data_IF_311865721183
#
_entry.id   IF_311865721183
#
_cell.length_a   1.000
_cell.length_b   1.000
_cell.length_c   1.000
_cell.angle_alpha   90.00
_cell.angle_beta   90.00
_cell.angle_gamma   90.00
#
_symmetry.space_group_name_H-M   'P 1'
#
loop_
_entity.id
_entity.type
_entity.pdbx_description
1 polymer ?
#
# COMPACT_ATOMS: atom_id res chain seq x y z
N UNK A 1 66.51 -70.21 17.87
CA UNK A 1 67.74 -69.64 17.32
C UNK A 1 67.60 -68.88 16.13
N UNK A 2 67.27 -67.64 16.12
CA UNK A 2 67.60 -66.64 14.25
C UNK A 2 65.96 -66.83 13.88
N UNK A 3 65.75 -65.79 13.29
CA UNK A 3 65.79 -64.29 13.40
C UNK A 3 64.67 -63.22 13.27
N UNK A 4 64.94 -61.98 13.89
CA UNK A 4 63.81 -60.82 13.24
C UNK A 4 64.27 -60.56 11.78
N UNK A 5 62.53 -60.32 11.18
CA UNK A 5 62.39 -59.13 10.11
C UNK A 5 61.47 -58.22 10.36
N UNK A 6 62.13 -57.03 10.65
CA UNK A 6 61.38 -55.78 10.87
C UNK A 6 61.12 -55.77 9.58
N UNK A 7 59.66 -55.24 8.63
CA UNK A 7 59.94 -54.12 7.79
C UNK A 7 58.70 -53.05 8.01
N UNK A 8 58.82 -51.91 8.78
CA UNK A 8 57.50 -50.63 8.65
C UNK A 8 57.94 -50.22 7.46
N UNK A 9 56.18 -49.47 7.33
CA UNK A 9 56.05 -48.62 6.25
C UNK A 9 54.91 -47.89 6.35
N UNK A 10 54.57 -47.30 6.99
CA UNK A 10 53.57 -46.12 6.42
C UNK A 10 52.14 -45.96 6.40
N UNK A 11 51.23 -46.00 7.21
CA UNK A 11 49.57 -45.34 7.59
C UNK A 11 49.62 -44.07 6.53
N UNK A 12 48.90 -44.19 5.22
CA UNK A 12 48.87 -43.13 4.45
C UNK A 12 47.78 -42.49 5.52
N UNK A 13 47.44 -41.46 5.71
CA UNK A 13 46.61 -40.28 6.46
C UNK A 13 45.95 -40.24 5.26
N UNK A 14 44.96 -40.48 4.72
CA UNK A 14 43.67 -39.70 4.53
C UNK A 14 43.59 -38.37 4.57
N UNK A 15 43.54 -37.40 4.46
CA UNK A 15 43.13 -36.21 4.44
C UNK A 15 42.01 -35.76 3.96
N UNK A 16 40.67 -36.00 4.63
CA UNK A 16 39.09 -35.94 4.67
C UNK A 16 39.48 -34.74 4.11
N UNK A 17 39.21 -34.06 2.98
CA UNK A 17 39.25 -32.70 2.73
C UNK A 17 37.39 -32.31 3.11
N UNK A 18 37.59 -31.56 3.97
CA UNK A 18 36.22 -31.29 4.53
C UNK A 18 36.00 -29.67 3.22
N UNK A 19 34.35 -30.08 2.64
CA UNK A 19 34.12 -29.19 2.00
C UNK A 19 34.05 -27.27 2.49
N UNK A 20 34.83 -26.72 2.48
CA UNK A 20 34.41 -25.57 2.64
C UNK A 20 32.85 -24.95 2.02
N UNK A 21 32.18 -24.58 3.05
CA UNK A 21 30.84 -23.63 2.75
C UNK A 21 31.07 -22.85 2.15
N UNK A 22 31.71 -22.85 1.14
CA UNK A 22 31.92 -21.56 -0.15
C UNK A 22 30.28 -20.68 0.40
N UNK A 23 30.75 -19.40 0.83
CA UNK A 23 29.71 -18.43 1.10
C UNK A 23 28.87 -18.38 -0.01
N UNK A 24 27.67 -18.42 0.00
CA UNK A 24 26.79 -17.77 -1.25
C UNK A 24 27.03 -16.50 -1.26
N UNK A 25 28.35 -15.89 -2.37
CA UNK A 25 27.97 -14.54 -3.26
C UNK A 25 27.20 -13.89 -3.36
N UNK A 26 26.09 -13.36 -2.75
CA UNK A 26 25.09 -12.34 -3.24
C UNK A 26 25.27 -11.45 -4.28
N UNK A 27 25.16 -12.42 -5.61
CA UNK A 27 25.80 -11.10 -6.77
C UNK A 27 24.83 -10.31 -7.01
N UNK A 28 24.35 -9.30 -6.13
CA UNK A 28 23.39 -8.28 -6.51
C UNK A 28 23.86 -7.47 -7.90
N UNK A 29 22.73 -8.15 -9.17
CA UNK A 29 23.48 -7.89 -10.17
C UNK A 29 23.08 -6.48 -10.58
N UNK A 30 22.85 -5.31 -9.20
CA UNK A 30 22.44 -3.91 -9.93
C UNK A 30 23.76 -3.20 -10.26
N UNK A 31 23.27 -2.60 -11.14
CA UNK A 31 23.97 -1.31 -11.91
C UNK A 31 24.63 -0.70 -10.91
N UNK A 32 25.64 -0.23 -11.06
CA UNK A 32 26.69 0.28 -9.70
C UNK A 32 26.05 1.70 -10.41
N UNK A 33 25.58 2.45 -9.40
CA UNK A 33 25.17 3.90 -9.56
C UNK A 33 26.82 4.64 -9.93
N UNK A 34 26.99 5.28 -10.59
CA UNK A 34 28.05 6.69 -11.19
C UNK A 34 28.29 7.26 -9.58
N UNK A 35 29.66 7.52 -9.71
CA UNK A 35 30.29 7.96 -8.62
C UNK A 35 29.19 9.36 -8.32
N UNK A 36 28.88 9.64 -6.85
CA UNK A 36 28.20 11.03 -6.90
C UNK A 36 28.99 11.97 -6.73
N UNK A 37 28.91 13.36 -6.88
CA UNK A 37 29.67 14.85 -6.83
C UNK A 37 29.43 14.70 -5.19
N UNK A 38 30.56 14.75 -4.48
CA UNK A 38 30.75 14.75 -2.62
C UNK A 38 31.88 16.27 -2.62
N UNK A 39 31.00 17.10 -1.99
CA UNK A 39 31.77 17.79 -1.41
C UNK A 39 32.98 17.19 -0.34
N UNK A 40 33.91 18.19 0.24
CA UNK A 40 35.05 17.65 1.16
C UNK A 40 34.90 17.16 2.22
N UNK A 41 33.50 17.27 2.78
CA UNK A 41 32.59 16.59 3.90
C UNK A 41 31.81 15.50 3.43
N UNK A 42 31.86 14.77 2.35
CA UNK A 42 31.31 13.78 2.18
C UNK A 42 29.81 14.34 1.83
N UNK A 43 29.30 15.19 1.71
CA UNK A 43 27.78 15.67 1.21
C UNK A 43 27.77 15.69 0.06
N UNK A 44 26.82 15.10 -0.53
CA UNK A 44 26.29 15.00 -1.97
C UNK A 44 25.88 16.51 -2.35
N UNK A 45 26.62 17.31 -3.24
CA UNK A 45 26.44 18.31 -3.97
C UNK A 45 25.37 18.55 -5.09
N UNK A 46 24.63 17.44 -5.27
CA UNK A 46 23.79 17.43 -6.06
C UNK A 46 22.35 16.41 -5.15
N UNK A 47 20.95 16.67 -5.62
CA UNK A 47 20.41 15.20 -4.86
C UNK A 47 20.78 14.02 -5.17
N UNK A 48 20.78 13.00 -4.55
CA UNK A 48 21.10 11.49 -5.02
C UNK A 48 19.91 10.91 -5.36
N UNK A 49 18.85 11.09 -5.53
CA UNK A 49 17.75 10.72 -5.88
C UNK A 49 16.52 11.59 -6.44
N UNK A 50 15.74 11.78 -6.87
CA UNK A 50 14.50 12.77 -7.40
C UNK A 50 13.35 11.92 -6.92
N UNK A 51 12.23 12.18 -5.91
CA UNK A 51 11.21 11.66 -5.97
C UNK A 51 10.52 11.40 -7.41
N UNK A 52 10.33 12.25 -8.03
CA UNK A 52 9.99 12.13 -9.44
C UNK A 52 10.30 10.94 -10.26
N UNK A 53 11.28 10.43 -10.57
CA UNK A 53 12.16 9.99 -11.07
C UNK A 53 11.57 8.79 -10.32
N UNK A 54 11.22 8.47 -9.10
CA UNK A 54 11.00 7.25 -8.00
C UNK A 54 9.48 7.06 -8.49
N UNK A 55 8.72 7.74 -8.43
CA UNK A 55 7.69 8.05 -8.78
C UNK A 55 6.97 7.87 -9.94
N UNK A 56 7.96 7.89 -10.73
CA UNK A 56 7.46 7.74 -12.20
C UNK A 56 7.66 6.62 -12.68
N UNK A 57 9.10 5.70 -11.89
CA UNK A 57 9.37 4.18 -12.49
C UNK A 57 8.65 3.31 -11.95
N UNK A 58 7.05 3.82 -11.06
CA UNK A 58 5.86 2.94 -11.22
C UNK A 58 5.00 2.67 -12.22
N UNK A 59 4.67 1.14 -12.51
CA UNK A 59 3.61 0.95 -13.71
C UNK A 59 2.74 2.01 -13.49
N UNK A 60 1.91 2.11 -14.51
CA UNK A 60 0.73 2.70 -14.78
C UNK A 60 -0.25 2.21 -14.97
N UNK A 61 -1.14 1.78 -14.33
CA UNK A 61 -2.23 0.69 -14.34
C UNK A 61 -3.62 1.42 -15.04
N UNK A 62 -3.83 0.74 -16.15
CA UNK A 62 -5.10 0.94 -17.39
C UNK A 62 -6.54 0.74 -16.61
N UNK A 63 -7.28 1.87 -17.12
CA UNK A 63 -8.93 1.70 -16.43
C UNK A 63 -9.58 1.52 -16.96
N UNK A 64 -10.41 0.32 -17.44
CA UNK A 64 -11.19 -0.01 -18.47
C UNK A 64 -12.00 0.83 -18.50
N UNK A 65 -13.13 1.74 -19.51
CA UNK A 65 -14.03 2.17 -19.23
C UNK A 65 -15.45 2.10 -18.78
N UNK A 66 -15.53 0.97 -18.84
CA UNK A 66 -16.77 0.17 -18.03
C UNK A 66 -16.37 0.33 -16.40
N UNK A 67 -14.97 0.14 -16.20
CA UNK A 67 -15.11 0.50 -14.52
C UNK A 67 -15.11 1.64 -14.04
N UNK A 68 -14.51 2.73 -14.97
CA UNK A 68 -15.05 4.26 -14.19
C UNK A 68 -16.55 4.77 -14.50
N UNK A 69 -16.98 4.18 -16.09
CA UNK A 69 -18.53 4.19 -15.36
C UNK A 69 -19.44 3.64 -14.31
N UNK A 70 -18.95 2.72 -13.71
CA UNK A 70 -19.25 1.70 -12.99
C UNK A 70 -18.94 2.36 -11.70
N UNK A 71 -17.49 3.02 -11.58
CA UNK A 71 -17.16 3.72 -10.00
C UNK A 71 -17.94 5.21 -10.07
N UNK A 72 -18.37 5.52 -11.23
CA UNK A 72 -19.20 7.13 -11.61
C UNK A 72 -20.55 6.57 -10.89
N UNK A 73 -21.49 5.59 -10.78
CA UNK A 73 -22.59 4.99 -10.50
C UNK A 73 -22.55 4.60 -9.18
N UNK A 74 -21.67 3.77 -8.54
CA UNK A 74 -21.20 3.91 -7.41
C UNK A 74 -21.18 5.07 -6.37
N UNK A 75 -20.87 6.34 -7.30
CA UNK A 75 -20.23 7.55 -6.29
C UNK A 75 -21.93 8.20 -6.11
N UNK A 76 -22.95 7.71 -7.01
CA UNK A 76 -23.92 8.68 -7.05
C UNK A 76 -23.56 9.61 -8.13
N UNK A 77 -22.49 9.74 -9.14
CA UNK A 77 -21.97 10.85 -10.02
C UNK A 77 -22.50 10.80 -11.73
N UNK A 78 -22.84 11.51 -12.36
CA UNK A 78 -23.03 11.51 -13.87
C UNK A 78 -21.61 11.31 -14.72
N UNK A 79 -21.59 9.98 -15.52
CA UNK A 79 -20.03 9.84 -16.23
C UNK A 79 -20.47 11.19 -17.38
N UNK A 80 -19.14 11.40 -17.79
CA UNK A 80 -18.80 12.42 -19.18
C UNK A 80 -18.87 10.84 -20.04
N UNK A 81 -19.50 11.75 -20.93
CA UNK A 81 -19.61 10.50 -22.24
C UNK A 81 -18.26 10.14 -22.83
N UNK A 82 -18.08 8.71 -23.01
CA UNK A 82 -16.88 8.12 -23.45
C UNK A 82 -15.90 8.89 -25.10
N UNK A 83 -14.93 8.95 -25.04
CA UNK A 83 -14.68 9.84 -26.09
C UNK A 83 -14.25 11.12 -25.80
N UNK A 84 -15.01 11.69 -25.01
CA UNK A 84 -14.95 13.38 -24.76
C UNK A 84 -13.27 13.36 -24.41
N UNK A 85 -12.83 15.02 -24.84
CA UNK A 85 -11.69 15.29 -23.68
C UNK A 85 -11.48 14.75 -22.25
N UNK A 86 -12.86 15.32 -21.65
CA UNK A 86 -13.20 15.29 -20.21
C UNK A 86 -13.22 13.66 -19.72
N UNK A 87 -13.57 12.79 -20.42
CA UNK A 87 -13.61 11.47 -20.23
C UNK A 87 -12.00 10.71 -20.17
N UNK A 88 -11.36 11.16 -21.22
CA UNK A 88 -9.48 11.24 -21.04
C UNK A 88 -8.93 11.41 -19.96
N UNK A 89 -8.76 12.63 -19.43
CA UNK A 89 -8.31 13.92 -18.82
C UNK A 89 -8.73 13.02 -17.41
N UNK A 90 -10.01 12.62 -17.15
CA UNK A 90 -10.63 11.93 -15.84
C UNK A 90 -9.65 10.40 -15.82
N UNK A 91 -9.70 9.93 -16.80
CA UNK A 91 -9.14 8.36 -16.66
C UNK A 91 -8.02 8.66 -16.86
N UNK A 92 -6.65 9.30 -17.31
CA UNK A 92 -5.80 9.40 -16.82
C UNK A 92 -5.21 9.88 -15.10
N UNK A 93 -6.10 11.27 -14.65
CA UNK A 93 -6.24 11.57 -13.38
C UNK A 93 -6.32 10.19 -12.18
N UNK A 94 -7.55 9.04 -12.57
CA UNK A 94 -7.80 8.48 -11.61
C UNK A 94 -6.23 6.94 -11.90
N UNK A 95 -5.76 7.08 -13.00
CA UNK A 95 -5.11 6.06 -13.39
C UNK A 95 -3.42 6.53 -12.69
N UNK A 96 -3.21 7.71 -12.79
CA UNK A 96 -2.19 8.63 -11.88
C UNK A 96 -2.40 8.28 -10.04
N UNK A 97 -3.65 8.48 -9.73
CA UNK A 97 -3.92 8.21 -8.29
C UNK A 97 -3.88 6.71 -7.71
N UNK A 98 -4.15 5.78 -8.61
CA UNK A 98 -4.20 4.51 -8.34
C UNK A 98 -2.60 4.12 -8.63
N UNK A 99 -1.83 4.27 -9.88
CA UNK A 99 -0.56 4.19 -9.44
C UNK A 99 0.17 4.64 -7.96
N UNK A 100 -0.39 6.09 -7.36
CA UNK A 100 0.82 6.18 -6.40
C UNK A 100 -0.33 5.29 -5.25
N UNK A 101 -1.25 5.01 -5.10
CA UNK A 101 -1.39 3.89 -3.87
C UNK A 101 -1.09 2.76 -3.87
N UNK A 102 -0.93 2.43 -5.35
CA UNK A 102 -0.45 0.92 -5.42
C UNK A 102 1.49 0.69 -4.95
N UNK A 103 2.24 1.86 -5.26
CA UNK A 103 3.37 1.94 -4.48
C UNK A 103 3.47 1.73 -3.46
N UNK A 104 2.51 1.88 -2.71
CA UNK A 104 2.27 1.53 -0.83
C UNK A 104 2.30 0.10 -0.73
N UNK A 105 1.67 -0.84 -1.64
CA UNK A 105 1.70 -2.06 -1.75
C UNK A 105 3.31 -2.53 -1.73
N UNK A 106 4.14 -1.48 -2.59
CA UNK A 106 5.54 -1.99 -1.94
C UNK A 106 6.51 -2.16 -0.53
N UNK A 107 5.62 -1.05 -0.38
CA UNK A 107 6.50 -0.37 0.95
C UNK A 107 6.54 -1.60 2.34
N UNK A 108 7.69 -2.00 2.61
CA UNK A 108 7.42 -3.16 3.89
C UNK A 108 7.48 -2.50 5.42
N UNK A 109 6.37 -2.95 5.79
CA UNK A 109 5.54 -2.41 6.67
C UNK A 109 5.91 -2.93 8.11
N UNK A 110 6.82 -4.13 7.91
CA UNK A 110 7.66 -4.64 9.43
C UNK A 110 6.53 -5.33 9.72
N UNK A 111 7.13 -6.28 10.78
CA UNK A 111 6.26 -7.74 11.41
C UNK A 111 5.26 -6.91 12.62
N UNK A 112 5.50 -5.99 13.04
CA UNK A 112 5.00 -5.08 14.26
C UNK A 112 3.35 -4.38 13.77
N UNK A 113 3.42 -4.15 12.64
CA UNK A 113 2.28 -3.33 12.31
C UNK A 113 0.96 -4.55 11.10
N UNK A 114 1.90 -6.16 11.25
CA UNK A 114 0.91 -6.99 10.61
C UNK A 114 -0.23 -7.19 11.60
N UNK A 115 -1.55 -7.02 11.56
CA UNK A 115 -2.54 -7.91 12.25
C UNK A 115 -1.77 -9.42 12.32
N UNK A 116 -2.02 -9.86 13.64
CA UNK A 116 -2.19 -11.41 13.61
C UNK A 116 -2.88 -11.86 12.79
N UNK A 117 -2.81 -12.95 12.11
CA UNK A 117 -3.13 -14.06 11.06
C UNK A 117 -4.91 -13.80 11.40
N UNK A 118 -5.58 -13.16 10.42
CA UNK A 118 -7.38 -13.28 10.54
C UNK A 118 -7.73 -11.95 11.25
N UNK A 119 -6.77 -11.18 11.96
CA UNK A 119 -7.07 -9.61 12.55
C UNK A 119 -7.65 -9.13 11.61
N UNK A 120 -8.56 -7.94 11.64
CA UNK A 120 -9.18 -6.88 10.94
C UNK A 120 -8.20 -5.98 11.56
N UNK A 121 -7.61 -5.28 10.30
CA UNK A 121 -6.57 -3.92 11.10
C UNK A 121 -7.52 -2.77 11.46
N UNK A 122 -7.19 -2.03 12.63
CA UNK A 122 -7.98 -1.12 13.09
C UNK A 122 -8.10 -0.06 12.37
N UNK A 123 -8.61 0.33 11.77
CA UNK A 123 -8.61 1.67 10.82
C UNK A 123 -8.34 3.23 12.16
N UNK A 124 -8.73 3.14 13.55
CA UNK A 124 -9.12 3.83 14.16
C UNK A 124 -7.29 4.47 14.28
N UNK A 125 -6.92 5.59 14.55
CA UNK A 125 -6.01 6.58 15.07
C UNK A 125 -6.67 7.01 16.28
N UNK A 126 -6.40 6.12 17.17
CA UNK A 126 -6.11 6.36 18.85
C UNK A 126 -5.14 6.47 19.60
N UNK A 127 -5.06 7.50 20.43
CA UNK A 127 -3.71 7.19 21.30
C UNK A 127 -4.28 6.39 22.52
N UNK A 128 -2.60 5.82 22.93
CA UNK A 128 -2.98 3.87 23.38
C UNK A 128 -3.79 4.61 24.73
N UNK A 129 -4.86 3.43 24.92
CA UNK A 129 -5.64 4.19 26.01
C UNK A 129 -6.66 4.97 26.16
N UNK A 130 -6.95 5.82 25.00
CA UNK A 130 -7.95 5.90 24.23
C UNK A 130 -9.44 5.29 23.47
N UNK A 131 -10.55 5.23 24.09
CA UNK A 131 -11.81 4.67 23.58
C UNK A 131 -12.78 5.45 23.00
N UNK A 132 -13.90 5.16 22.57
CA UNK A 132 -15.08 5.59 22.63
C UNK A 132 -16.21 5.68 24.02
N UNK A 133 -16.29 6.52 24.36
CA UNK A 133 -17.33 6.53 25.51
C UNK A 133 -18.69 6.17 24.97
N UNK A 134 -18.55 4.64 25.13
CA UNK A 134 -20.22 4.39 25.22
C UNK A 134 -21.17 4.70 25.93
N UNK A 135 -21.74 5.79 25.74
CA UNK A 135 -22.90 6.51 26.43
C UNK A 135 -24.05 5.24 26.59
N UNK A 136 -23.95 5.32 27.74
CA UNK A 136 -24.97 4.39 28.57
C UNK A 136 -26.60 5.23 28.09
N UNK A 137 -27.31 4.24 26.94
CA UNK A 137 -28.25 4.66 26.42
C UNK A 137 -29.70 5.24 27.43
N UNK A 138 -29.74 6.49 27.82
CA UNK A 138 -30.73 7.08 28.99
C UNK A 138 -30.20 8.19 29.11
N UNK A 139 -28.93 9.17 28.58
CA UNK A 139 -28.98 10.27 28.69
C UNK A 139 -29.71 11.16 27.42
N UNK A 140 -31.18 11.23 27.47
CA UNK A 140 -31.50 11.95 26.42
C UNK A 140 -31.39 13.18 26.75
N UNK A 141 -30.37 13.89 25.56
CA UNK A 141 -29.60 15.14 25.54
C UNK A 141 -31.40 15.96 24.55
N UNK A 142 -31.28 17.48 25.85
CA UNK A 142 -32.36 17.43 25.83
C UNK A 142 -32.94 18.23 24.88
N UNK A 143 -31.93 18.67 23.48
CA UNK A 143 -32.19 19.52 22.62
C UNK A 143 -32.16 18.73 21.27
N UNK A 144 -32.80 17.70 20.85
CA UNK A 144 -33.14 16.81 19.98
C UNK A 144 -34.03 17.30 18.74
N UNK A 145 -33.92 17.64 17.61
CA UNK A 145 -34.81 18.27 16.89
C UNK A 145 -35.91 17.07 16.45
N UNK A 146 -36.73 17.40 16.75
CA UNK A 146 -38.03 16.16 15.91
C UNK A 146 -39.17 16.85 15.18
N UNK A 147 -39.69 15.97 14.60
CA UNK A 147 -41.11 16.24 13.94
C UNK A 147 -40.51 17.21 12.48
N UNK A 148 -41.79 18.08 12.22
CA UNK A 148 -40.99 18.75 11.07
C UNK A 148 -39.69 19.47 10.84
N UNK A 149 -39.59 19.84 12.19
CA UNK A 149 -38.20 20.71 12.36
C UNK A 149 -36.83 20.16 11.30
N UNK A 150 -36.95 18.31 11.32
CA UNK A 150 -36.02 18.37 10.55
C UNK A 150 -36.17 18.26 9.16
N UNK A 151 -37.45 18.72 8.57
CA UNK A 151 -37.44 19.31 7.11
C UNK A 151 -36.78 20.56 6.91
N UNK A 152 -36.55 21.28 8.30
CA UNK A 152 -36.11 22.83 7.78
C UNK A 152 -35.00 22.84 6.16
N UNK A 153 -34.29 22.02 6.70
CA UNK A 153 -32.89 22.15 5.18
C UNK A 153 -33.49 20.92 4.23
N UNK A 154 -34.13 20.42 4.01
CA UNK A 154 -35.07 19.99 2.85
C UNK A 154 -35.12 20.82 1.84
N UNK A 155 -34.69 20.19 0.50
CA UNK A 155 -34.96 20.96 -1.07
C UNK A 155 -36.29 21.20 -1.35
N UNK A 156 -37.00 20.29 -1.41
CA UNK A 156 -38.61 20.07 -1.54
C UNK A 156 -38.96 19.21 -0.63
N UNK A 157 -40.28 19.15 -0.16
CA UNK A 157 -40.97 18.66 0.67
C UNK A 157 -42.54 18.51 1.01
N UNK A 158 -43.33 17.54 0.84
CA UNK A 158 -44.53 17.31 0.37
C UNK A 158 -45.59 16.32 1.36
N UNK A 159 -46.28 17.08 2.09
CA UNK A 159 -47.21 16.36 3.08
C UNK A 159 -46.53 16.02 4.07
N UNK A 160 -45.53 16.70 4.44
CA UNK A 160 -44.24 16.71 5.85
C UNK A 160 -43.12 15.54 5.46
N UNK A 161 -42.92 14.56 4.43
CA UNK A 161 -42.14 14.14 3.59
C UNK A 161 -41.18 14.52 3.14
N UNK A 162 -40.21 13.92 2.90
CA UNK A 162 -39.04 14.40 1.44
C UNK A 162 -39.59 13.93 0.02
N UNK A 163 -39.31 14.85 -0.62
CA UNK A 163 -40.02 14.36 -1.91
C UNK A 163 -38.45 14.11 -2.46
N UNK A 164 -38.26 13.19 -3.64
CA UNK A 164 -37.21 12.50 -4.29
C UNK A 164 -37.45 11.85 -5.62
N UNK A 165 -37.16 12.58 -6.68
CA UNK A 165 -37.36 12.63 -7.72
C UNK A 165 -37.25 10.74 -8.09
N UNK A 166 -38.10 10.05 -8.28
CA UNK A 166 -37.56 8.66 -8.40
C UNK A 166 -37.04 8.30 -10.07
N UNK A 167 -35.95 8.15 -9.83
CA UNK A 167 -35.31 8.16 -11.58
C UNK A 167 -35.14 6.49 -11.44
N UNK A 168 -36.80 5.95 -11.94
CA UNK A 168 -36.72 4.58 -12.60
C UNK A 168 -36.30 4.91 -13.85
N UNK A 169 -35.14 4.35 -14.06
CA UNK A 169 -33.91 3.56 -14.81
C UNK A 169 -34.17 2.44 -15.09
N UNK A 170 -34.84 1.39 -15.84
CA UNK A 170 -35.35 0.38 -15.91
C UNK A 170 -33.90 -0.51 -17.27
#
# INVERSE_FOLDING_TARGET
MLAAATCSRVLSRAVLATPALGGLRWTSSAPRPAPVEVDECGIPRGPTWSVNELLSSYPQPTIAPVTLKKLHSLSALLPPEEGTPAHAKLTAEMESLVKLVEAVKLADFGEETAPQEGGIPDGRIWAEGTGIKLERSGEVVQDEVHGRDLLRHAARTEDGLYVVDADRTR
#
